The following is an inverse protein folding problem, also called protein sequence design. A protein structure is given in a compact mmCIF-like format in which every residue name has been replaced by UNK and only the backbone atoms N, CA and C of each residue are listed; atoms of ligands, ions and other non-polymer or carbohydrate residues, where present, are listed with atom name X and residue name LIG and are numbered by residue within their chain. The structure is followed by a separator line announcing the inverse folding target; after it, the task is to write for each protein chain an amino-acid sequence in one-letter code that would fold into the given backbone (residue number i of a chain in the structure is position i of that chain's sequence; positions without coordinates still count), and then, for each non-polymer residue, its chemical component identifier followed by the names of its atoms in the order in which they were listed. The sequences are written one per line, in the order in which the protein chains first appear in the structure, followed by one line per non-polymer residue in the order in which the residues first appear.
data_IF_471001451830
#
_entry.id   IF_471001451830
#
_cell.length_a   1.000
_cell.length_b   1.000
_cell.length_c   1.000
_cell.angle_alpha   90.00
_cell.angle_beta   90.00
_cell.angle_gamma   90.00
#
_symmetry.space_group_name_H-M   'P 1'
#
loop_
_entity.id
_entity.type
_entity.pdbx_description
1 polymer ?
#
# COMPACT_ATOMS: atom_id res chain seq x y z
N UNK A 1 1.77 -13.35 0.61
CA UNK A 1 1.04 -12.03 1.22
C UNK A 1 1.41 -11.70 2.60
N UNK A 2 1.62 -12.30 3.45
CA UNK A 2 2.20 -11.94 4.75
C UNK A 2 3.62 -11.99 5.06
N UNK A 3 3.94 -12.80 4.04
CA UNK A 3 5.81 -12.62 4.16
C UNK A 3 6.14 -11.28 3.50
N UNK A 4 5.68 -10.39 2.47
CA UNK A 4 5.63 -9.60 2.42
C UNK A 4 5.25 -8.35 2.95
N UNK A 5 4.09 -8.48 3.64
CA UNK A 5 3.74 -7.59 4.88
C UNK A 5 4.08 -7.34 6.17
N UNK A 6 5.11 -8.65 6.43
CA UNK A 6 5.68 -8.87 7.34
C UNK A 6 7.44 -8.28 7.37
N UNK A 7 8.30 -8.52 5.91
CA UNK A 7 8.81 -7.45 5.75
C UNK A 7 8.78 -5.78 5.54
N UNK A 8 7.51 -5.50 5.46
CA UNK A 8 7.13 -4.32 4.83
C UNK A 8 7.37 -3.87 6.61
N UNK A 9 6.72 -4.33 7.28
CA UNK A 9 6.40 -3.97 9.02
C UNK A 9 7.74 -4.27 9.77
N UNK A 10 8.67 -4.73 9.53
CA UNK A 10 10.18 -4.30 9.58
C UNK A 10 11.03 -3.78 9.37
N UNK A 11 10.60 -3.31 8.27
CA UNK A 11 11.53 -2.14 7.79
C UNK A 11 11.16 -0.84 8.18
N UNK A 12 9.73 -0.86 8.55
CA UNK A 12 9.16 0.73 9.73
C UNK A 12 9.53 0.41 10.69
N UNK A 13 9.63 -0.61 11.66
CA UNK A 13 9.83 -0.58 13.07
C UNK A 13 11.54 -0.60 12.79
N UNK A 14 12.35 -0.70 11.89
CA UNK A 14 14.20 -0.43 12.05
C UNK A 14 13.86 0.71 11.21
N UNK A 15 13.23 1.58 10.68
CA UNK A 15 13.51 2.70 10.14
C UNK A 15 12.76 4.09 11.35
N UNK A 16 12.03 3.42 11.80
CA UNK A 16 11.18 4.23 13.38
C UNK A 16 12.69 4.70 14.37
N UNK A 17 13.40 3.66 14.54
CA UNK A 17 14.17 3.20 15.77
C UNK A 17 15.20 4.22 15.17
N UNK A 18 15.27 4.46 13.99
CA UNK A 18 16.94 5.13 13.21
C UNK A 18 16.85 6.52 12.91
N UNK A 19 15.22 6.84 13.33
CA UNK A 19 14.93 8.80 13.40
C UNK A 19 15.86 9.48 13.99
N UNK A 20 16.06 10.45 13.69
CA UNK A 20 17.00 11.56 14.69
C UNK A 20 18.68 10.67 14.49
N UNK A 21 19.07 9.53 14.23
CA UNK A 21 20.17 9.44 13.92
C UNK A 21 20.89 9.82 12.81
N UNK A 22 22.37 9.18 12.83
CA UNK A 22 23.00 9.65 11.82
C UNK A 22 22.95 8.19 10.71
N UNK A 23 21.98 7.17 10.73
CA UNK A 23 21.41 6.47 9.57
C UNK A 23 20.02 6.97 9.59
N UNK A 24 19.07 7.66 9.68
CA UNK A 24 18.24 8.42 9.29
C UNK A 24 18.35 8.28 7.79
N UNK A 25 19.25 8.64 7.05
CA UNK A 25 20.22 9.08 6.04
C UNK A 25 20.45 7.91 5.03
N UNK A 26 19.63 6.87 5.62
CA UNK A 26 20.11 5.58 4.60
C UNK A 26 18.97 5.08 3.83
N UNK A 27 19.28 4.44 2.94
CA UNK A 27 17.56 3.66 2.06
C UNK A 27 17.32 2.53 3.38
N UNK A 28 15.82 2.78 3.93
CA UNK A 28 14.93 2.19 4.74
C UNK A 28 14.81 0.76 4.33
N UNK A 29 14.87 0.48 2.98
CA UNK A 29 14.81 -1.14 2.52
C UNK A 29 16.40 -1.78 2.44
N UNK A 30 17.55 -0.96 1.52
CA UNK A 30 18.20 -2.27 1.73
C UNK A 30 18.89 -2.25 2.78
N UNK A 31 18.98 -0.94 3.63
CA UNK A 31 20.06 -0.49 4.92
C UNK A 31 21.71 -0.61 4.23
N UNK A 32 21.81 -0.60 2.91
CA UNK A 32 23.17 -0.27 2.50
C UNK A 32 23.96 1.11 1.67
N UNK A 33 22.54 1.81 1.40
CA UNK A 33 22.82 2.97 0.56
C UNK A 33 22.66 4.33 1.55
N UNK A 34 23.53 4.93 1.95
CA UNK A 34 23.56 5.99 2.61
C UNK A 34 23.18 6.95 1.29
N UNK A 35 22.16 7.96 1.60
CA UNK A 35 22.02 9.28 1.01
C UNK A 35 22.50 10.21 0.91
N UNK A 36 23.16 11.10 -0.03
CA UNK A 36 23.90 12.45 0.12
C UNK A 36 21.89 13.25 0.37
N UNK A 37 22.02 14.41 0.48
CA UNK A 37 21.25 15.67 1.36
C UNK A 37 20.09 15.53 -0.16
N UNK A 38 18.93 15.12 0.69
CA UNK A 38 17.39 15.07 0.03
C UNK A 38 17.21 13.97 -1.22
N UNK A 39 18.46 12.72 -1.34
CA UNK A 39 18.07 12.21 -2.99
C UNK A 39 16.93 11.01 -2.79
N UNK A 40 17.07 10.48 -1.53
CA UNK A 40 16.26 9.54 -0.94
C UNK A 40 14.76 9.79 -1.38
N UNK A 41 14.57 9.03 -2.07
CA UNK A 41 12.51 8.71 -2.29
C UNK A 41 11.19 8.16 -1.53
N UNK A 42 10.81 8.80 -1.03
CA UNK A 42 9.58 8.49 -0.08
C UNK A 42 8.45 7.20 -0.84
N UNK A 43 8.75 6.21 -0.29
CA UNK A 43 7.22 5.22 -1.03
C UNK A 43 6.14 5.49 -0.55
N UNK A 44 5.46 5.82 -1.78
CA UNK A 44 3.66 6.43 -1.91
C UNK A 44 3.25 5.48 -0.97
N UNK A 45 3.23 3.97 -0.68
CA UNK A 45 2.30 3.05 -0.08
C UNK A 45 2.73 2.50 1.60
N UNK A 46 4.01 2.74 1.58
CA UNK A 46 4.88 2.50 3.39
C UNK A 46 5.34 3.55 3.72
N UNK A 47 5.56 4.43 3.08
CA UNK A 47 6.23 5.67 3.32
C UNK A 47 7.76 6.04 3.71
N UNK A 48 8.64 4.56 3.62
CA UNK A 48 9.88 4.55 3.89
C UNK A 48 10.69 5.21 2.57
N UNK A 49 11.53 5.57 3.28
CA UNK A 49 13.00 6.18 2.06
C UNK A 49 13.20 5.22 1.49
N UNK A 50 13.63 4.94 0.20
CA UNK A 50 14.36 3.62 -0.43
C UNK A 50 15.42 4.73 -2.05
N UNK A 51 16.35 3.81 -1.85
CA UNK A 51 17.47 4.59 -3.63
C UNK A 51 16.86 4.20 -4.17
N UNK A 52 17.33 4.82 -5.92
CA UNK A 52 16.97 4.67 -6.72
C UNK A 52 16.51 2.79 -7.22
N UNK A 53 17.85 1.75 -6.72
CA UNK A 53 17.75 0.17 -6.93
C UNK A 53 16.94 -0.36 -6.14
N UNK A 54 16.12 0.41 -4.84
CA UNK A 54 15.21 -0.17 -4.10
C UNK A 54 13.73 0.02 -4.41
N UNK A 55 13.48 0.85 -5.10
CA UNK A 55 12.04 1.40 -5.55
C UNK A 55 12.42 1.86 -7.34
N UNK A 56 11.34 2.42 -8.11
CA UNK A 56 11.17 3.23 -9.22
C UNK A 56 9.72 4.11 -9.43
N UNK A 57 9.39 4.53 -10.29
CA UNK A 57 8.28 5.36 -10.50
C UNK A 57 7.16 4.40 -11.08
N UNK A 58 6.02 4.35 -10.59
CA UNK A 58 5.00 3.35 -11.26
C UNK A 58 4.19 4.35 -11.64
N UNK A 59 3.63 4.20 -12.42
CA UNK A 59 2.41 4.96 -13.61
C UNK A 59 1.26 4.52 -12.29
N UNK A 60 0.36 5.38 -11.92
CA UNK A 60 -1.09 5.97 -11.42
C UNK A 60 -2.01 6.90 -11.88
N UNK A 61 -2.71 6.59 -11.74
CA UNK A 61 -4.21 6.94 -12.71
C UNK A 61 -4.08 8.59 -12.60
N UNK A 62 -3.52 9.57 -11.62
CA UNK A 62 -3.33 10.69 -11.89
C UNK A 62 -2.05 11.21 -11.70
N UNK A 63 -1.15 10.83 -11.36
CA UNK A 63 0.67 11.35 -11.21
C UNK A 63 1.16 9.98 -11.11
N UNK A 64 2.67 9.81 -11.74
CA UNK A 64 3.97 8.91 -11.04
C UNK A 64 3.72 9.26 -10.00
N UNK A 65 3.78 7.85 -9.30
CA UNK A 65 4.49 7.68 -7.97
C UNK A 65 5.42 6.83 -7.54
N UNK A 66 6.10 7.49 -6.57
CA UNK A 66 7.08 6.68 -6.27
C UNK A 66 7.12 5.00 -5.45
N UNK A 67 7.21 3.85 -5.93
CA UNK A 67 6.97 2.85 -4.73
C UNK A 67 8.30 2.20 -4.19
N UNK A 68 8.34 1.67 -3.24
CA UNK A 68 9.55 0.67 -2.93
C UNK A 68 9.63 -0.83 -3.67
N UNK A 69 10.60 -1.25 -3.65
CA UNK A 69 10.68 -2.75 -4.53
C UNK A 69 9.53 -3.49 -3.55
N UNK A 70 8.60 -3.58 -2.17
CA UNK A 70 8.45 -4.46 -1.22
C UNK A 70 7.30 -4.08 -1.80
N UNK A 71 6.49 -2.92 -1.69
CA UNK A 71 5.64 -2.33 -2.50
C UNK A 71 5.26 -2.92 -3.43
N UNK A 72 6.15 -2.25 -4.78
CA UNK A 72 5.86 -3.30 -6.05
C UNK A 72 5.53 -4.41 -6.22
N UNK A 73 6.20 -5.46 -5.32
CA UNK A 73 5.97 -6.82 -5.12
C UNK A 73 4.47 -6.93 -4.37
N UNK A 74 4.54 -6.44 -3.89
CA UNK A 74 2.57 -6.13 -2.85
C UNK A 74 2.04 -6.37 -4.16
N UNK A 75 1.86 -5.15 -4.70
CA UNK A 75 1.03 -4.80 -5.87
C UNK A 75 1.29 -6.06 -7.18
N UNK A 76 2.02 -6.48 -7.14
CA UNK A 76 2.00 -7.54 -8.11
C UNK A 76 1.61 -9.14 -7.66
N UNK A 77 1.56 -8.97 -6.64
CA UNK A 77 1.11 -10.16 -5.72
C UNK A 77 -0.53 -10.26 -5.42
N UNK A 78 -0.70 -9.00 -5.96
CA UNK A 78 -2.54 -8.42 -5.16
C UNK A 78 -2.98 -8.61 -6.53
N UNK A 79 -2.05 -8.08 -8.10
CA UNK A 79 -2.60 -8.18 -8.93
C UNK A 79 -2.94 -10.29 -9.36
N UNK A 80 -1.50 -10.66 -9.49
CA UNK A 80 -1.99 -11.93 -9.51
C UNK A 80 -2.98 -12.54 -8.82
N UNK A 81 -3.28 -12.69 -7.91
CA UNK A 81 -4.07 -13.33 -6.47
C UNK A 81 -5.59 -13.27 -6.57
N UNK A 82 -5.61 -11.74 -7.44
CA UNK A 82 -7.09 -11.11 -7.23
C UNK A 82 -7.79 -10.91 -6.10
N UNK A 83 -7.20 -11.18 -5.07
CA UNK A 83 -7.95 -10.36 -3.60
C UNK A 83 -8.13 -8.89 -2.92
N UNK A 84 -7.73 -8.31 -4.52
CA UNK A 84 -8.02 -7.15 -4.43
C UNK A 84 -9.69 -7.08 -4.64
N UNK A 85 -10.11 -8.07 -5.85
CA UNK A 85 -12.07 -8.07 -5.70
C UNK A 85 -12.69 -8.40 -4.69
N UNK A 86 -11.90 -9.33 -3.38
CA UNK A 86 -12.67 -9.92 -2.19
C UNK A 86 -12.54 -9.12 -1.48
N UNK A 87 -11.79 -7.76 -0.96
CA UNK A 87 -12.07 -6.86 -0.58
C UNK A 87 -12.89 -6.06 -0.83
N UNK A 88 -13.81 -5.55 -2.49
CA UNK A 88 -14.62 -4.97 -2.76
C UNK A 88 -16.16 -5.53 -2.47
N UNK A 89 -16.22 -6.77 -2.88
CA UNK A 89 -17.34 -7.82 -2.40
C UNK A 89 -17.88 -7.38 -1.33
N UNK A 90 -16.85 -7.47 -0.10
CA UNK A 90 -17.32 -7.67 1.33
C UNK A 90 -17.86 -5.95 1.97
N UNK A 91 -17.10 -4.92 1.01
CA UNK A 91 -17.35 -3.57 1.42
C UNK A 91 -19.17 -3.16 0.60
N UNK A 92 -19.41 -3.94 -0.67
CA UNK A 92 -20.76 -3.89 -1.17
C UNK A 92 -22.00 -4.84 -0.03
N UNK A 93 -21.28 -5.39 0.33
CA UNK A 93 -22.36 -6.61 1.48
C UNK A 93 -22.89 -6.04 2.35
N UNK A 94 -21.56 -4.98 2.99
CA UNK A 94 -22.03 -4.57 4.15
C UNK A 94 -22.67 -3.06 4.43
N UNK A 95 -23.42 -2.70 2.84
CA UNK A 95 -24.01 -1.59 2.30
C UNK A 95 -25.96 -1.97 2.01
N UNK A 96 -25.52 -2.77 2.20
CA UNK A 96 -27.08 -4.05 1.43
C UNK A 96 -28.54 -4.61 2.59
N UNK A 97 -28.36 -4.57 3.96
CA UNK A 97 -28.64 -4.81 4.94
C UNK A 97 -30.36 -3.98 5.13
N UNK A 98 -30.95 -3.50 3.66
CA UNK A 98 -32.47 -2.79 4.24
C UNK A 98 -33.38 -3.72 3.81
N UNK A 99 -33.91 -4.10 5.27
CA UNK A 99 -35.27 -4.59 5.01
C UNK A 99 -36.23 -5.29 3.79
N UNK A 100 -36.58 -6.76 4.04
CA UNK A 100 -37.71 -7.19 2.58
C UNK A 100 -38.72 -6.96 3.06
N UNK A 101 -39.75 -6.21 3.40
CA UNK A 101 -40.67 -5.86 4.20
C UNK A 101 -42.27 -4.10 3.07
N UNK A 102 -42.93 -4.78 3.17
CA UNK A 102 -43.94 -4.09 2.69
C UNK A 102 -44.41 -3.23 1.32
N UNK A 103 -45.66 -4.47 0.68
CA UNK A 103 -46.61 -3.51 0.24
C UNK A 103 -46.70 -3.79 -1.21
N UNK A 104 -46.47 -4.32 -2.08
CA UNK A 104 -47.38 -4.23 -3.12
C UNK A 104 -49.11 -4.69 -2.59
N UNK A 105 -49.56 -3.80 -2.57
CA UNK A 105 -51.25 -4.08 -3.06
C UNK A 105 -51.53 -2.72 -4.04
N UNK A 106 -51.36 -2.81 -5.53
CA UNK A 106 -53.29 -2.89 -6.06
C UNK A 106 -53.64 -1.75 -6.27
N UNK A 107 -53.53 -1.12 -7.70
CA UNK A 107 -54.14 -0.07 -8.05
C UNK A 107 -55.83 -0.40 -7.83
N UNK A 108 -56.29 0.56 -8.27
CA UNK A 108 -58.17 1.43 -8.27
C UNK A 108 -58.13 2.42 -7.46
N UNK A 109 -58.34 3.66 -7.82
CA UNK A 109 -59.49 4.51 -8.32
C UNK A 109 -58.16 5.72 -8.61
#
# INVERSE_FOLDING_TARGET
MEAIEKQINQRKEIAQRLVGTQDDAICQICQKTKFADGIGHKCFYCQLRSCARCGGRTASRNKPIWACSLCQQRQRILAKTGKWFQQAAMIDETKGTGSPGDIRLALNF
#
